data_IF_030100789914
#
_entry.id   IF_030100789914
#
_cell.length_a   1.000
_cell.length_b   1.000
_cell.length_c   1.000
_cell.angle_alpha   90.00
_cell.angle_beta   90.00
_cell.angle_gamma   90.00
#
_symmetry.space_group_name_H-M   'P 1'
#
loop_
_entity.id
_entity.type
_entity.pdbx_description
1 polymer ?
#
# COMPACT_ATOMS: atom_id res chain seq x y z
N UNK A 1 -15.39 -6.13 -7.61
CA UNK A 1 -13.98 -5.40 -7.59
C UNK A 1 -12.87 -6.33 -7.69
N UNK A 2 -12.18 -6.40 -8.17
CA UNK A 2 -10.55 -6.65 -8.15
C UNK A 2 -9.48 -5.81 -7.08
N UNK A 3 -8.71 -6.52 -6.43
CA UNK A 3 -8.02 -5.34 -5.59
C UNK A 3 -5.98 -5.65 -6.03
N UNK A 4 -5.30 -4.28 -5.85
CA UNK A 4 -4.95 -4.28 -6.12
C UNK A 4 -3.54 -4.25 -4.83
N UNK A 5 -3.02 -4.60 -4.17
CA UNK A 5 -2.50 -4.12 -2.95
C UNK A 5 -0.63 -4.08 -3.19
N UNK A 6 -0.41 -2.40 -2.91
CA UNK A 6 0.80 -1.45 -3.44
C UNK A 6 1.36 -1.56 -2.11
N UNK A 7 2.49 -2.06 -1.69
CA UNK A 7 3.30 -1.68 -0.73
C UNK A 7 4.58 -1.60 -0.61
N UNK A 8 5.57 -1.37 0.03
CA UNK A 8 7.12 -0.34 -0.21
C UNK A 8 7.99 -1.02 1.20
N UNK A 9 9.00 -1.48 0.58
CA UNK A 9 10.21 -1.84 1.91
C UNK A 9 11.20 -1.31 1.59
N UNK A 10 12.09 -1.66 2.25
CA UNK A 10 14.05 -1.09 2.10
C UNK A 10 14.10 0.09 2.77
N UNK A 11 12.92 1.50 2.08
CA UNK A 11 13.37 2.84 2.76
C UNK A 11 11.63 3.32 1.96
N UNK A 12 11.56 4.60 2.86
CA UNK A 12 9.95 5.37 2.76
C UNK A 12 10.78 6.26 1.59
N UNK A 13 9.22 6.94 0.55
CA UNK A 13 10.01 8.12 0.09
C UNK A 13 10.19 7.11 -1.63
N UNK A 14 9.69 5.74 -1.59
CA UNK A 14 10.24 4.62 -2.72
C UNK A 14 9.05 5.23 -4.10
N UNK A 15 8.45 6.01 -4.19
CA UNK A 15 7.04 6.46 -4.92
C UNK A 15 6.31 5.60 -5.31
N UNK A 16 5.75 5.39 -4.04
CA UNK A 16 4.54 4.18 -4.03
C UNK A 16 3.15 4.59 -4.79
N UNK A 17 2.85 6.04 -4.06
CA UNK A 17 1.77 6.88 -4.73
C UNK A 17 1.63 6.85 -6.40
N UNK A 18 2.94 7.28 -6.84
CA UNK A 18 3.11 7.79 -8.75
C UNK A 18 3.05 6.23 -8.77
N UNK A 19 3.38 5.54 -8.42
CA UNK A 19 3.77 3.50 -9.28
C UNK A 19 2.02 3.63 -8.88
N UNK A 20 1.16 3.55 -8.20
CA UNK A 20 -0.41 3.23 -7.79
C UNK A 20 -1.13 4.32 -8.69
N UNK A 21 -0.86 5.56 -9.15
CA UNK A 21 -1.81 6.36 -9.74
C UNK A 21 -1.20 5.91 -11.61
N UNK A 22 0.32 5.69 -11.61
CA UNK A 22 0.60 5.27 -12.73
C UNK A 22 -0.28 4.21 -13.34
N UNK A 23 -0.18 3.23 -11.86
CA UNK A 23 -0.87 2.01 -12.54
C UNK A 23 -2.33 1.84 -12.51
N UNK A 24 -2.79 3.25 -12.11
CA UNK A 24 -4.46 3.22 -12.05
C UNK A 24 -4.85 3.89 -13.83
N UNK A 25 -4.01 4.74 -14.17
CA UNK A 25 -3.83 5.43 -15.36
C UNK A 25 -3.83 4.11 -16.66
N UNK A 26 -2.81 3.45 -16.35
CA UNK A 26 -2.78 2.36 -17.23
C UNK A 26 -4.01 1.21 -17.45
N UNK A 27 -4.58 1.22 -16.52
CA UNK A 27 -5.81 0.60 -16.24
C UNK A 27 -7.27 1.34 -16.72
N UNK A 28 -7.58 2.56 -16.34
CA UNK A 28 -8.16 3.22 -17.02
C UNK A 28 -7.82 3.75 -18.25
N UNK A 29 -6.62 3.50 -19.16
CA UNK A 29 -6.70 3.52 -20.79
C UNK A 29 -7.00 2.45 -21.11
N UNK A 30 -7.03 1.18 -20.41
CA UNK A 30 -7.48 -0.37 -21.02
C UNK A 30 -9.33 -0.37 -20.64
N UNK A 31 -10.18 0.34 -19.88
CA UNK A 31 -11.79 1.16 -20.16
C UNK A 31 -11.94 0.22 -18.25
N UNK A 32 -11.37 -0.21 -18.00
CA UNK A 32 -11.52 -0.02 -16.57
C UNK A 32 -11.98 1.17 -15.90
N UNK A 33 -12.86 0.94 -14.75
CA UNK A 33 -12.99 2.05 -13.51
C UNK A 33 -12.23 1.23 -12.30
N UNK A 34 -11.24 2.82 -12.01
CA UNK A 34 -10.11 2.50 -11.13
C UNK A 34 -10.50 3.00 -9.63
N UNK A 35 -10.36 2.82 -9.02
CA UNK A 35 -10.43 3.46 -7.50
C UNK A 35 -8.74 3.58 -7.09
N UNK A 36 -8.39 4.58 -6.15
CA UNK A 36 -7.20 4.61 -5.03
C UNK A 36 -7.46 4.89 -4.00
N UNK A 37 -7.14 3.95 -3.05
CA UNK A 37 -7.52 3.83 -1.77
C UNK A 37 -6.07 4.15 -0.44
N UNK A 38 -5.55 5.22 -0.06
CA UNK A 38 -4.18 5.27 0.85
C UNK A 38 -4.79 4.69 2.41
N UNK A 39 -3.54 4.19 2.96
CA UNK A 39 -4.14 3.52 4.30
C UNK A 39 -2.35 4.22 5.11
N UNK A 40 -2.76 5.19 5.75
CA UNK A 40 -1.20 5.69 6.40
C UNK A 40 -1.33 5.17 8.13
N UNK A 41 0.02 4.58 7.94
CA UNK A 41 0.16 3.62 9.51
C UNK A 41 0.04 5.02 10.28
N UNK A 42 0.47 6.42 10.43
CA UNK A 42 0.54 6.84 12.13
C UNK A 42 -0.98 7.03 12.39
N UNK A 43 -0.85 7.56 13.79
CA UNK A 43 -2.29 7.78 14.74
C UNK A 43 -2.27 9.22 14.51
N UNK A 44 -2.21 10.10 13.99
CA UNK A 44 -3.15 11.09 13.67
C UNK A 44 -4.38 10.93 13.07
N UNK A 45 -5.44 11.44 13.50
CA UNK A 45 -6.92 10.94 12.90
C UNK A 45 -7.14 11.67 11.38
N UNK A 46 -6.61 12.37 10.99
CA UNK A 46 -6.13 13.16 10.32
C UNK A 46 -5.01 13.91 10.12
N UNK A 47 -4.01 14.50 8.77
CA UNK A 47 -3.53 15.13 8.55
C UNK A 47 -3.26 16.24 9.30
N UNK A 48 -3.98 16.89 9.04
CA UNK A 48 -4.33 18.41 9.29
C UNK A 48 -3.28 19.37 10.20
N UNK A 49 -3.48 18.39 11.31
CA UNK A 49 -2.69 18.89 12.34
C UNK A 49 -0.72 18.10 12.13
N UNK A 50 -0.75 17.77 11.46
CA UNK A 50 0.65 16.95 11.24
C UNK A 50 1.33 18.35 10.80
N UNK A 51 2.49 18.36 11.05
CA UNK A 51 3.99 19.43 10.32
C UNK A 51 3.97 19.21 9.35
N UNK A 52 4.03 20.29 8.20
CA UNK A 52 4.38 19.92 6.58
C UNK A 52 5.30 19.66 6.91
N UNK A 53 6.53 19.61 7.63
CA UNK A 53 8.19 19.61 7.36
C UNK A 53 8.19 17.61 7.40
N UNK A 54 7.56 17.33 8.18
CA UNK A 54 7.60 15.82 8.54
C UNK A 54 6.92 15.54 7.53
N UNK A 55 5.75 15.34 7.26
CA UNK A 55 4.88 14.74 6.23
C UNK A 55 4.45 14.81 4.77
N UNK A 56 5.12 16.23 4.53
CA UNK A 56 4.76 16.96 3.46
C UNK A 56 3.32 17.83 4.15
N UNK A 57 2.55 18.67 2.75
CA UNK A 57 1.50 19.46 2.82
C UNK A 57 0.36 18.70 2.94
N UNK A 58 -0.86 19.00 3.19
CA UNK A 58 -2.09 18.70 3.55
C UNK A 58 -2.73 18.65 1.61
N UNK A 59 -3.26 17.76 1.25
CA UNK A 59 -4.43 17.87 0.32
C UNK A 59 -5.33 18.18 0.72
N UNK A 60 -6.22 19.03 -0.23
CA UNK A 60 -8.08 19.10 0.91
C UNK A 60 -8.84 18.45 -0.51
N UNK A 61 -9.94 17.54 -0.22
CA UNK A 61 -10.46 16.82 -1.36
C UNK A 61 -11.37 17.92 -1.42
N UNK A 62 -11.95 17.51 -2.59
CA UNK A 62 -13.64 18.47 -3.04
C UNK A 62 -14.48 18.37 -1.76
N UNK A 63 -14.84 16.94 -0.90
CA UNK A 63 -15.83 17.14 0.19
C UNK A 63 -15.32 17.67 0.95
N UNK A 64 -14.00 18.69 1.43
CA UNK A 64 -13.53 19.13 2.35
C UNK A 64 -12.52 18.88 3.14
N UNK A 65 -12.48 17.13 2.63
CA UNK A 65 -11.38 16.36 3.45
C UNK A 65 -10.29 16.70 3.57
N UNK A 66 -9.47 17.21 4.43
CA UNK A 66 -7.85 16.63 4.73
C UNK A 66 -7.27 15.42 4.69
N UNK A 67 -6.40 15.47 3.61
CA UNK A 67 -5.57 13.96 3.40
C UNK A 67 -4.05 14.23 2.77
N UNK A 68 -3.43 12.97 2.67
CA UNK A 68 -2.07 13.10 2.33
C UNK A 68 -1.98 13.48 0.80
N UNK A 69 -0.77 14.19 0.78
CA UNK A 69 -0.76 14.52 -0.46
C UNK A 69 -0.63 13.53 -1.89
N UNK A 70 0.02 12.38 -1.34
CA UNK A 70 -0.60 11.25 -2.44
C UNK A 70 -2.10 11.34 -3.60
N UNK A 71 -3.05 11.73 -2.23
CA UNK A 71 -4.18 11.96 -3.21
C UNK A 71 -4.25 12.95 -4.62
N UNK A 72 -3.52 13.97 -4.24
CA UNK A 72 -3.10 14.51 -5.44
C UNK A 72 -2.74 14.34 -6.37
N UNK A 73 -1.98 13.44 -5.97
CA UNK A 73 -1.15 12.63 -7.18
C UNK A 73 -2.30 11.83 -7.82
N UNK A 74 -3.44 11.10 -6.97
CA UNK A 74 -3.99 9.87 -7.89
C UNK A 74 -4.91 10.88 -9.06
N UNK A 75 -5.56 11.95 -8.16
CA UNK A 75 -6.72 13.12 -8.77
C UNK A 75 -6.04 13.36 -10.17
N UNK A 76 -4.38 13.85 -10.36
CA UNK A 76 -3.95 13.61 -11.61
C UNK A 76 -3.86 12.72 -12.66
N UNK A 77 -3.77 11.75 -12.27
CA UNK A 77 -3.42 10.74 -12.93
C UNK A 77 -4.65 10.11 -13.77
N UNK A 78 -5.95 9.72 -12.41
CA UNK A 78 -6.86 8.89 -12.94
C UNK A 78 -8.01 9.92 -12.92
N UNK A 79 -9.46 9.26 -13.33
CA UNK A 79 -10.44 10.18 -14.07
C UNK A 79 -11.22 10.03 -12.48
N UNK A 80 -11.14 9.63 -11.49
CA UNK A 80 -11.69 9.50 -10.33
C UNK A 80 -11.69 10.67 -9.15
N UNK A 81 -12.50 10.77 -9.23
CA UNK A 81 -12.54 12.38 -7.77
C UNK A 81 -12.35 11.44 -6.72
N UNK A 82 -11.31 11.53 -5.40
CA UNK A 82 -11.07 11.08 -4.83
C UNK A 82 -12.54 11.88 -3.56
N UNK A 83 -12.61 11.20 -2.06
CA UNK A 83 -13.57 11.18 -1.37
C UNK A 83 -12.91 10.97 0.01
N UNK A 84 -13.44 10.78 1.03
CA UNK A 84 -13.32 10.58 2.43
C UNK A 84 -13.13 8.99 2.76
N UNK A 85 -13.33 8.35 1.56
CA UNK A 85 -13.67 7.21 1.95
C UNK A 85 -12.28 6.60 0.79
N UNK A 86 -11.21 7.49 0.51
CA UNK A 86 -10.38 7.16 -0.44
C UNK A 86 -9.05 7.21 0.64
N UNK A 87 -9.06 7.71 1.50
CA UNK A 87 -7.55 7.40 2.71
C UNK A 87 -8.27 7.54 4.20
N UNK A 88 -7.59 6.84 4.99
CA UNK A 88 -7.70 6.64 6.28
C UNK A 88 -6.56 6.46 7.19
N UNK A 89 -6.69 6.90 7.82
CA UNK A 89 -5.12 6.55 9.04
C UNK A 89 -5.34 5.61 10.11
N UNK A 90 -4.19 4.62 10.49
CA UNK A 90 -4.38 4.14 11.82
C UNK A 90 -5.25 4.77 12.99
N UNK A 91 -5.10 5.94 13.32
CA UNK A 91 -5.28 6.68 14.25
C UNK A 91 -6.59 6.71 14.00
N UNK A 92 -7.41 6.77 12.81
CA UNK A 92 -8.94 7.11 12.03
C UNK A 92 -9.57 5.32 12.51
N UNK A 93 -8.64 4.58 11.92
CA UNK A 93 -9.44 2.99 12.53
C UNK A 93 -9.71 2.65 14.08
N UNK A 94 -8.40 2.77 14.53
CA UNK A 94 -8.45 3.24 16.00
C UNK A 94 -9.67 3.45 17.18
N UNK A 95 -9.60 4.76 16.74
CA UNK A 95 -11.28 5.50 17.08
C UNK A 95 -12.26 5.04 17.10
N UNK A 96 -12.23 4.91 15.65
CA UNK A 96 -13.81 4.00 15.11
C UNK A 96 -14.42 3.05 15.74
N UNK A 97 -13.18 2.29 16.32
CA UNK A 97 -13.42 1.03 17.37
C UNK A 97 -13.53 1.21 18.77
N UNK A 98 -12.55 2.12 18.88
CA UNK A 98 -12.95 2.35 20.80
C UNK A 98 -14.14 3.25 21.03
N UNK A 99 -14.38 3.88 19.87
CA UNK A 99 -16.25 4.43 19.90
C UNK A 99 -17.16 4.07 19.74
N UNK A 100 -17.09 2.62 19.11
CA UNK A 100 -18.22 1.62 19.02
C UNK A 100 -17.81 0.86 20.56
N UNK A 101 -16.76 0.55 21.02
CA UNK A 101 -16.37 -0.60 22.41
C UNK A 101 -17.12 0.64 23.44
N UNK A 102 -16.62 2.12 23.69
CA UNK A 102 -17.65 2.75 24.46
C UNK A 102 -18.85 2.80 24.16
N UNK A 103 -19.30 2.73 23.50
CA UNK A 103 -20.65 2.67 22.74
C UNK A 103 -22.21 1.00 23.42
N UNK A 104 -20.62 0.19 23.30
CA UNK A 104 -21.31 -1.33 24.09
C UNK A 104 -21.41 -2.06 22.72
N UNK A 105 -21.09 -1.80 21.36
CA UNK A 105 -21.35 -2.47 20.09
C UNK A 105 -21.33 -3.71 20.04
N UNK A 106 -20.14 -4.07 21.12
CA UNK A 106 -19.47 -5.30 20.81
C UNK A 106 -20.25 -6.16 22.23
N UNK A 107 -20.97 -5.96 22.56
CA UNK A 107 -21.47 -6.67 23.39
C UNK A 107 -21.29 -7.17 24.80
N UNK A 108 -19.81 -6.73 25.30
CA UNK A 108 -18.72 -7.35 26.43
C UNK A 108 -17.50 -8.20 25.64
N UNK A 109 -17.61 -8.49 24.67
CA UNK A 109 -16.75 -9.28 23.83
C UNK A 109 -14.88 -8.77 24.12
N UNK A 110 -14.15 -8.70 24.70
CA UNK A 110 -12.90 -8.44 24.29
C UNK A 110 -12.16 -7.82 22.68
N UNK A 111 -12.26 -6.82 23.09
CA UNK A 111 -11.78 -6.09 21.84
C UNK A 111 -10.22 -5.77 21.52
N UNK A 112 -9.95 -6.91 20.21
CA UNK A 112 -8.61 -6.66 20.04
C UNK A 112 -8.09 -6.42 18.55
N UNK A 113 -7.11 -6.36 18.27
CA UNK A 113 -6.23 -5.62 17.10
C UNK A 113 -7.03 -6.79 16.17
N UNK A 114 -6.75 -8.29 16.36
CA UNK A 114 -7.14 -9.47 15.32
C UNK A 114 -8.64 -9.88 16.24
N UNK A 115 -9.79 -9.41 15.87
CA UNK A 115 -10.39 -9.42 14.12
C UNK A 115 -10.85 -8.11 14.34
N UNK A 116 -10.97 -7.14 15.60
CA UNK A 116 -12.00 -5.74 15.51
C UNK A 116 -11.22 -4.81 14.81
N UNK A 117 -9.70 -4.43 14.60
CA UNK A 117 -9.03 -3.70 14.06
C UNK A 117 -8.95 -4.03 12.37
N UNK A 118 -8.54 -5.46 12.16
CA UNK A 118 -8.58 -5.54 11.00
C UNK A 118 -9.98 -5.89 10.47
N UNK A 119 -10.95 -6.25 10.86
CA UNK A 119 -12.50 -5.98 10.31
C UNK A 119 -12.93 -4.63 9.87
N UNK A 120 -12.11 -3.43 10.69
CA UNK A 120 -12.98 -2.11 10.39
C UNK A 120 -11.69 -1.68 9.48
N UNK A 121 -10.44 -2.05 9.36
CA UNK A 121 -9.77 -1.75 8.15
C UNK A 121 -10.35 -2.66 6.79
N UNK A 122 -10.37 -3.42 6.73
CA UNK A 122 -11.41 -4.48 5.73
C UNK A 122 -12.47 -3.69 5.11
N UNK A 123 -13.62 -3.68 6.34
CA UNK A 123 -14.62 -3.00 5.83
C UNK A 123 -14.20 -2.07 5.09
N UNK A 124 -13.97 -0.78 5.47
CA UNK A 124 -13.23 0.67 4.87
C UNK A 124 -12.84 0.59 3.58
N UNK A 125 -12.19 -0.36 3.51
CA UNK A 125 -11.44 -1.01 1.96
C UNK A 125 -12.29 -1.42 0.89
N UNK A 126 -13.37 -2.14 1.47
CA UNK A 126 -14.39 -2.60 0.83
C UNK A 126 -15.58 -1.46 0.64
N UNK A 127 -15.58 -0.65 1.52
CA UNK A 127 -16.77 0.34 0.99
C UNK A 127 -15.90 1.68 0.02
N UNK A 128 -14.65 2.11 0.03
CA UNK A 128 -14.08 3.07 -0.68
C UNK A 128 -13.75 1.99 -2.29
N UNK A 129 -13.86 0.49 -2.50
CA UNK A 129 -14.00 0.20 -3.43
C UNK A 129 -15.02 -0.73 -4.04
N UNK A 130 -16.73 -0.14 -3.54
CA UNK A 130 -17.42 -0.02 -4.29
C UNK A 130 -17.95 1.15 -5.36
N UNK A 131 -18.22 0.63 -6.18
CA UNK A 131 -18.71 0.28 -7.76
C UNK A 131 -17.44 1.06 -8.62
N UNK A 132 -16.36 0.48 -8.87
CA UNK A 132 -15.29 0.31 -9.35
C UNK A 132 -14.91 -1.16 -9.85
N UNK A 133 -14.32 -1.60 -10.66
CA UNK A 133 -13.60 -2.72 -11.19
C UNK A 133 -12.57 -2.97 -10.65
N UNK A 134 -11.28 -2.38 -10.00
CA UNK A 134 -10.64 -2.26 -9.72
C UNK A 134 -9.95 -1.49 -8.71
N UNK A 135 -9.63 -1.93 -7.61
CA UNK A 135 -9.47 -1.02 -6.36
C UNK A 135 -8.08 -0.85 -5.93
N UNK A 136 -7.15 -0.04 -6.04
CA UNK A 136 -5.73 0.12 -5.72
C UNK A 136 -5.54 0.65 -4.31
N UNK A 137 -4.72 -0.55 -3.76
CA UNK A 137 -5.26 -0.05 -2.12
C UNK A 137 -3.65 -0.09 -1.72
N UNK A 138 -2.82 1.66 -1.72
CA UNK A 138 -1.23 1.62 -0.96
C UNK A 138 -1.12 1.87 0.19
N UNK A 139 -0.85 0.97 0.79
CA UNK A 139 -0.14 0.81 2.07
C UNK A 139 1.26 1.40 2.22
N UNK A 140 0.77 2.81 3.14
CA UNK A 140 2.13 3.56 3.57
C UNK A 140 2.84 2.91 4.46
N UNK A 141 3.92 3.78 5.04
CA UNK A 141 5.29 3.26 5.46
C UNK A 141 6.06 1.85 5.32
N UNK A 142 6.44 1.56 5.79
CA UNK A 142 8.01 0.65 5.08
C UNK A 142 7.25 -1.21 6.19
N UNK A 143 7.39 -1.98 4.72
CA UNK A 143 6.95 -3.15 5.42
C UNK A 143 8.17 -3.81 6.42
N UNK A 144 7.91 -4.11 7.81
CA UNK A 144 8.63 -4.65 8.72
C UNK A 144 8.28 -3.48 10.06
N UNK A 145 7.75 -2.28 9.63
CA UNK A 145 7.37 -1.57 10.87
C UNK A 145 6.32 -1.71 11.29
N UNK A 146 6.26 -1.66 12.73
CA UNK A 146 5.18 -2.25 13.39
C UNK A 146 3.77 -1.38 13.23
N UNK A 147 3.96 0.18 13.34
CA UNK A 147 3.12 0.52 12.44
C UNK A 147 2.13 0.39 11.64
N UNK A 148 2.62 -0.30 10.41
CA UNK A 148 2.11 -0.83 9.19
C UNK A 148 1.82 -2.40 9.44
N UNK A 149 1.56 -3.10 10.68
CA UNK A 149 1.53 -4.38 10.53
C UNK A 149 -0.35 -4.51 10.74
N UNK A 150 -1.22 -3.72 11.49
CA UNK A 150 -1.92 -4.11 11.28
C UNK A 150 -3.03 -4.23 9.80
N UNK A 151 -2.23 -2.83 8.82
CA UNK A 151 -2.74 -2.62 7.95
C UNK A 151 -2.32 -4.25 6.76
N UNK A 152 -1.09 -4.43 7.03
CA UNK A 152 -0.77 -5.85 6.36
C UNK A 152 -1.60 -7.22 6.84
N UNK A 153 -1.84 -7.23 8.19
CA UNK A 153 -2.43 -8.32 8.41
C UNK A 153 -3.87 -8.12 7.85
N UNK A 154 -4.76 -6.97 7.94
CA UNK A 154 -5.63 -7.01 7.32
C UNK A 154 -5.59 -6.94 5.63
N UNK A 155 -4.96 -6.90 4.81
CA UNK A 155 -4.77 -7.18 3.72
C UNK A 155 -4.62 -8.80 3.70
N UNK A 156 -3.81 -9.34 4.19
CA UNK A 156 -3.90 -11.15 4.15
C UNK A 156 -4.84 -11.51 4.08
N UNK A 157 -5.62 -11.00 5.59
CA UNK A 157 -6.94 -12.00 5.58
C UNK A 157 -8.08 -11.82 4.26
N UNK A 158 -8.09 -10.34 4.09
CA UNK A 158 -8.79 -10.19 2.87
C UNK A 158 -8.36 -10.66 1.45
N UNK A 159 -7.31 -11.16 1.50
CA UNK A 159 -6.90 -12.25 0.20
C UNK A 159 -7.25 -13.62 0.30
N UNK A 160 -7.26 -14.09 1.58
CA UNK A 160 -7.66 -15.17 1.87
C UNK A 160 -9.41 -15.68 1.91
N UNK A 161 -9.87 -14.56 2.38
CA UNK A 161 -11.47 -13.74 2.19
C UNK A 161 -12.06 -14.08 0.53
N UNK A 162 -11.59 -13.21 -0.07
CA UNK A 162 -11.68 -13.01 -1.36
C UNK A 162 -11.09 -14.28 -2.49
N UNK A 163 -11.42 -14.66 -3.58
CA UNK A 163 -10.94 -15.74 -4.70
C UNK A 163 -9.44 -15.37 -4.94
N UNK A 164 -8.33 -16.54 -5.38
CA UNK A 164 -7.33 -16.34 -5.62
C UNK A 164 -7.09 -15.03 -7.36
N UNK A 165 -8.31 -15.15 -8.13
CA UNK A 165 -7.66 -14.29 -8.97
C UNK A 165 -8.24 -12.48 -8.80
N UNK A 166 -8.94 -12.42 -7.25
CA UNK A 166 -9.61 -10.94 -6.83
C UNK A 166 -8.64 -10.66 -6.46
N UNK A 167 -6.93 -10.86 -6.59
CA UNK A 167 -6.32 -10.34 -5.54
C UNK A 167 -4.99 -9.83 -5.48
N UNK A 168 -4.19 -8.84 -6.05
CA UNK A 168 -2.73 -8.73 -6.39
C UNK A 168 -1.84 -8.27 -5.42
N UNK A 169 -0.68 -8.83 -5.11
CA UNK A 169 0.09 -7.73 -4.00
C UNK A 169 1.25 -7.49 -4.95
N UNK A 170 1.60 -5.95 -5.04
CA UNK A 170 2.87 -5.64 -5.23
C UNK A 170 3.69 -4.79 -4.43
N UNK A 171 5.22 -5.29 -4.86
CA UNK A 171 5.81 -4.83 -3.69
C UNK A 171 6.50 -4.11 -4.33
N UNK A 172 6.83 -2.61 -3.84
CA UNK A 172 8.25 -2.00 -4.16
C UNK A 172 9.46 -1.92 -3.43
N UNK A 173 10.42 -2.06 -3.71
CA UNK A 173 11.96 -1.82 -3.22
C UNK A 173 12.84 -1.35 -3.39
N UNK A 174 14.05 -0.83 -2.88
CA UNK A 174 15.21 -0.24 -3.55
C UNK A 174 16.12 -1.27 -3.82
N UNK A 175 16.91 -1.33 -5.06
CA UNK A 175 17.87 -2.21 -5.61
C UNK A 175 18.88 -0.70 -5.17
N UNK A 176 19.35 -0.31 -4.39
CA UNK A 176 20.74 0.69 -4.47
C UNK A 176 22.03 0.29 -5.44
N UNK A 177 22.49 0.92 -6.03
CA UNK A 177 24.02 1.59 -6.47
C UNK A 177 25.37 1.63 -5.70
N UNK A 178 25.97 1.26 -5.14
CA UNK A 178 27.12 1.63 -4.66
C UNK A 178 28.48 1.62 -5.30
N UNK A 179 28.42 2.91 -5.67
CA UNK A 179 29.59 3.66 -6.50
C UNK A 179 30.90 3.10 -6.37
N UNK A 180 31.42 2.94 -4.30
CA UNK A 180 32.58 2.38 -4.20
C UNK A 180 33.09 0.82 -5.02
N UNK A 181 31.85 0.14 -5.11
CA UNK A 181 32.14 -1.64 -5.16
C UNK A 181 31.36 -1.20 -7.07
N UNK A 182 30.73 -0.32 -7.81
CA UNK A 182 30.42 -0.07 -9.21
C UNK A 182 28.91 -1.06 -9.40
N UNK A 183 28.62 -1.65 -8.11
CA UNK A 183 27.46 -2.26 -8.74
C UNK A 183 25.54 -2.10 -8.39
N UNK A 184 25.28 -3.23 -8.43
CA UNK A 184 23.52 -3.03 -7.75
C UNK A 184 23.57 -3.70 -6.73
N UNK A 185 23.31 -3.71 -5.89
CA UNK A 185 22.52 -4.56 -4.40
C UNK A 185 21.61 -4.87 -4.57
N UNK A 186 21.32 -6.41 -4.58
CA UNK A 186 20.03 -6.90 -4.61
C UNK A 186 19.93 -7.24 -3.66
N UNK A 187 20.24 -7.29 -2.13
CA UNK A 187 20.07 -7.73 -0.80
C UNK A 187 18.93 -7.19 -0.35
N UNK A 188 19.15 -5.89 -0.20
CA UNK A 188 17.94 -5.02 0.56
C UNK A 188 16.63 -5.68 -0.28
N UNK A 189 16.36 -5.62 -1.33
CA UNK A 189 15.07 -6.25 -2.20
C UNK A 189 14.66 -7.68 -1.17
N UNK A 190 15.83 -8.94 -1.32
CA UNK A 190 15.48 -9.84 -0.69
C UNK A 190 15.43 -9.85 0.53
N UNK A 191 15.89 -9.27 1.68
CA UNK A 191 15.42 -8.85 2.92
C UNK A 191 13.51 -8.40 2.99
N UNK A 192 13.56 -7.50 1.87
CA UNK A 192 12.11 -6.43 2.42
C UNK A 192 11.09 -7.40 1.96
N UNK A 193 11.23 -8.34 0.62
CA UNK A 193 10.65 -9.54 0.17
C UNK A 193 10.41 -10.95 1.71
N UNK A 194 11.44 -10.73 2.35
CA UNK A 194 11.85 -12.00 3.23
C UNK A 194 10.88 -11.52 4.82
N UNK A 195 10.79 -10.15 4.76
CA UNK A 195 10.11 -9.47 5.50
C UNK A 195 8.70 -9.74 5.60
N UNK A 196 7.86 -9.87 3.95
CA UNK A 196 6.91 -9.31 3.68
C UNK A 196 5.90 -10.75 3.93
N UNK A 197 7.35 -11.86 3.40
CA UNK A 197 6.70 -12.72 3.50
C UNK A 197 6.77 -13.64 5.27
N UNK A 198 7.33 -13.04 5.95
CA UNK A 198 7.00 -13.59 7.23
C UNK A 198 5.87 -12.70 8.04
N UNK A 199 5.48 -12.08 7.19
CA UNK A 199 4.35 -11.43 7.95
C UNK A 199 2.84 -12.26 6.81
N UNK A 200 2.93 -13.17 6.13
CA UNK A 200 2.12 -14.19 5.63
C UNK A 200 1.78 -13.99 4.02
N UNK A 201 2.40 -13.15 3.42
CA UNK A 201 2.25 -12.27 2.26
C UNK A 201 3.24 -12.31 1.46
N UNK A 202 3.08 -13.36 0.01
CA UNK A 202 3.96 -13.56 -1.29
C UNK A 202 3.56 -12.29 -1.92
N UNK A 203 4.70 -11.56 -2.64
CA UNK A 203 4.19 -10.70 -3.72
C UNK A 203 3.95 -11.57 -4.93
N UNK A 204 3.40 -11.33 -5.83
CA UNK A 204 3.11 -11.60 -7.07
C UNK A 204 3.71 -10.40 -8.01
N UNK A 205 3.97 -9.22 -7.97
CA UNK A 205 4.71 -8.19 -8.77
C UNK A 205 5.88 -7.73 -7.50
N UNK A 206 7.02 -7.59 -8.38
CA UNK A 206 8.51 -7.16 -7.55
C UNK A 206 9.08 -5.77 -7.93
N UNK A 207 8.66 -4.49 -8.10
CA UNK A 207 8.61 -3.40 -8.68
C UNK A 207 10.33 -2.96 -7.74
N UNK A 208 11.06 -3.00 -8.61
CA UNK A 208 12.40 -2.37 -8.15
C UNK A 208 13.24 -1.28 -8.56
N UNK A 209 13.08 -0.55 -7.56
CA UNK A 209 13.36 1.40 -7.85
C UNK A 209 14.80 1.17 -8.00
N UNK A 210 15.82 1.47 -8.87
CA UNK A 210 16.93 1.70 -9.12
C UNK A 210 17.44 2.93 -10.04
N UNK A 211 18.77 3.47 -9.73
CA UNK A 211 19.69 4.28 -10.28
C UNK A 211 19.51 4.22 -11.75
N UNK A 212 20.12 2.37 -12.26
CA UNK A 212 19.95 2.26 -13.08
C UNK A 212 18.87 1.43 -13.66
N UNK A 213 18.86 0.90 -14.91
CA UNK A 213 17.97 -0.23 -15.41
C UNK A 213 18.66 -1.70 -15.11
N UNK A 214 17.96 -2.53 -14.30
CA UNK A 214 18.19 -3.66 -14.35
C UNK A 214 18.61 -4.96 -15.07
N UNK A 215 19.80 -5.28 -14.74
CA UNK A 215 20.30 -6.61 -16.20
C UNK A 215 19.25 -7.53 -15.83
N UNK A 216 19.19 -8.47 -17.01
CA UNK A 216 18.55 -10.07 -16.88
C UNK A 216 19.06 -10.50 -15.85
N UNK A 217 20.51 -10.77 -15.72
CA UNK A 217 21.31 -11.45 -14.67
C UNK A 217 20.53 -10.82 -13.00
N UNK A 218 20.46 -9.31 -12.93
CA UNK A 218 20.00 -8.94 -11.68
C UNK A 218 18.74 -9.58 -11.19
N UNK A 219 17.36 -9.37 -12.28
CA UNK A 219 15.97 -9.64 -12.25
C UNK A 219 16.39 -11.51 -12.02
N UNK A 220 16.91 -12.47 -12.23
CA UNK A 220 16.59 -13.49 -12.37
C UNK A 220 17.52 -14.06 -10.67
N UNK A 221 18.45 -13.15 -10.56
CA UNK A 221 18.55 -13.21 -8.97
C UNK A 221 17.97 -13.02 -8.63
N UNK A 222 17.14 -11.77 -8.23
CA UNK A 222 15.87 -11.46 -7.23
C UNK A 222 14.90 -12.38 -7.48
N UNK A 223 14.63 -12.81 -8.45
CA UNK A 223 13.69 -13.21 -8.90
C UNK A 223 14.01 -15.04 -8.32
N UNK A 224 14.82 -15.61 -7.91
CA UNK A 224 15.34 -16.52 -7.34
C UNK A 224 15.54 -16.41 -5.74
N UNK A 225 16.00 -15.58 -5.55
CA UNK A 225 15.90 -15.62 -4.03
C UNK A 225 14.87 -14.92 -3.36
N UNK A 226 13.46 -14.40 -4.15
CA UNK A 226 12.69 -13.71 -3.60
C UNK A 226 11.08 -14.85 -4.33
N UNK A 227 11.85 -15.81 -4.45
CA UNK A 227 10.36 -16.80 -5.10
C UNK A 227 9.68 -16.14 -5.60
N UNK A 228 9.98 -15.38 -6.90
CA UNK A 228 9.33 -14.69 -7.81
C UNK A 228 9.19 -15.73 -9.15
N UNK A 229 7.97 -15.90 -9.90
CA UNK A 229 7.99 -16.12 -11.29
C UNK A 229 8.66 -15.66 -12.06
N UNK A 230 9.53 -16.03 -13.27
CA UNK A 230 10.01 -15.65 -14.53
C UNK A 230 9.10 -14.07 -14.97
N UNK A 231 9.41 -12.88 -15.00
CA UNK A 231 9.23 -11.58 -15.91
C UNK A 231 8.16 -11.14 -14.63
N UNK A 232 7.90 -11.30 -13.60
CA UNK A 232 7.57 -10.70 -12.61
C UNK A 232 7.88 -9.49 -11.41
N UNK A 233 9.34 -9.46 -11.97
CA UNK A 233 10.30 -9.06 -11.47
C UNK A 233 10.61 -7.08 -12.00
N UNK A 234 10.25 -6.28 -12.54
CA UNK A 234 10.08 -5.09 -12.85
C UNK A 234 11.52 -3.94 -12.53
N UNK A 235 11.95 -3.71 -13.37
CA UNK A 235 13.30 -2.44 -12.66
C UNK A 235 12.26 -1.20 -13.28
N UNK A 236 12.25 -0.20 -12.09
CA UNK A 236 12.05 1.05 -12.56
C UNK A 236 13.29 2.07 -11.84
N UNK A 237 14.13 2.48 -13.23
CA UNK A 237 14.61 3.32 -13.04
C UNK A 237 14.37 4.51 -12.65
N UNK A 238 14.91 5.69 -12.09
CA UNK A 238 14.75 6.75 -12.10
C UNK A 238 15.08 7.36 -12.49
#
# INVERSE_FOLDING_TARGET
>A
TRFIFVTGGVVSSLGKGIASASIGSILESKGYKVAVIKLDPYFNVDPGTMSPFQHGEVFVLEDGTETDLDLGHYERFINNTCTKKNNFTAGKIYYSVLKKERKGEYLGKTVQIIPHITDEIKRRIIEGSKDCDIAIIEIGGTVGDIESQSFIEAIRQLGLELKNYQTAYLHLTLVPYLSNAGELKTKPTQHSVKEFRSLGVQPDILICRSEFELTTESKDKIGLFCSMPKGTVISLPN
#
